data_IF_387591112786
#
_entry.id   IF_387591112786
#
_cell.length_a   1.000
_cell.length_b   1.000
_cell.length_c   1.000
_cell.angle_alpha   90.00
_cell.angle_beta   90.00
_cell.angle_gamma   90.00
#
_symmetry.space_group_name_H-M   'P 1'
#
loop_
_entity.id
_entity.type
_entity.pdbx_description
1 polymer ?
#
# COMPACT_ATOMS: atom_id res chain seq x y z
N UNK A 1 -10.47 -0.97 5.28
CA UNK A 1 -9.35 -0.63 4.77
C UNK A 1 -8.11 -0.55 5.37
N UNK A 2 -6.98 -0.51 5.55
CA UNK A 2 -6.01 -0.32 6.43
C UNK A 2 -4.98 0.46 5.57
N UNK A 3 -4.39 1.71 6.16
CA UNK A 3 -3.49 2.64 5.92
C UNK A 3 -2.52 2.33 7.11
N UNK A 4 -1.20 2.29 6.62
CA UNK A 4 -0.18 2.73 7.88
C UNK A 4 1.00 3.59 7.25
N UNK A 5 0.61 4.47 8.55
CA UNK A 5 1.01 5.90 8.55
C UNK A 5 2.57 5.84 8.57
N UNK A 6 3.23 7.00 9.13
CA UNK A 6 4.46 7.13 9.25
C UNK A 6 5.27 8.40 9.04
N UNK A 7 5.14 9.78 9.13
CA UNK A 7 5.83 11.00 9.04
C UNK A 7 4.79 10.97 7.56
N UNK A 8 3.72 11.19 7.21
CA UNK A 8 2.77 11.67 6.10
C UNK A 8 2.06 12.90 6.18
N UNK A 9 2.21 13.79 7.25
CA UNK A 9 1.78 14.75 7.71
C UNK A 9 1.16 15.79 6.61
N UNK A 10 2.27 15.90 4.96
CA UNK A 10 2.14 16.62 4.07
C UNK A 10 1.00 15.86 3.28
N UNK A 11 0.68 14.22 3.34
CA UNK A 11 0.00 13.48 2.32
C UNK A 11 -1.06 12.89 2.91
N UNK A 12 -1.35 12.99 4.07
CA UNK A 12 -2.36 12.25 4.67
C UNK A 12 -3.71 12.39 4.53
N UNK A 13 -3.85 13.94 4.28
CA UNK A 13 -4.95 14.67 4.10
C UNK A 13 -5.64 14.25 2.88
N UNK A 14 -4.99 14.33 1.41
CA UNK A 14 -5.30 14.11 0.56
C UNK A 14 -5.65 12.65 0.21
N UNK A 15 -4.95 11.84 1.54
CA UNK A 15 -4.94 10.47 0.92
C UNK A 15 -6.03 10.22 1.25
N UNK A 16 -6.49 10.38 2.43
CA UNK A 16 -7.48 10.01 3.52
C UNK A 16 -9.05 11.12 2.52
N UNK A 17 -9.15 12.12 1.90
CA UNK A 17 -9.85 12.62 1.26
C UNK A 17 -10.22 11.48 0.01
N UNK A 18 -9.38 11.33 -0.81
CA UNK A 18 -9.61 10.03 -1.89
C UNK A 18 -10.49 8.74 -1.26
N UNK A 19 -10.10 8.11 -0.47
CA UNK A 19 -10.27 7.30 0.41
C UNK A 19 -11.99 7.16 0.33
N UNK A 20 -11.99 8.44 1.45
CA UNK A 20 -13.35 8.88 1.89
C UNK A 20 -14.47 8.78 0.52
N UNK A 21 -13.92 9.62 -0.46
CA UNK A 21 -14.54 9.50 -1.68
C UNK A 21 -14.99 8.22 -2.24
N UNK A 22 -13.87 7.52 -1.68
CA UNK A 22 -14.11 5.73 -2.51
C UNK A 22 -14.99 5.11 -1.98
N UNK A 23 -15.06 5.62 -0.28
CA UNK A 23 -15.95 5.21 0.54
C UNK A 23 -17.25 5.76 0.25
N UNK A 24 -18.02 6.36 -0.33
CA UNK A 24 -18.88 7.25 -0.19
C UNK A 24 -19.66 6.73 -1.55
N UNK A 25 -18.38 6.69 -2.56
CA UNK A 25 -19.40 6.16 -3.75
C UNK A 25 -19.57 4.46 -3.82
N UNK A 26 -18.84 4.38 -2.98
CA UNK A 26 -19.33 2.39 -2.96
C UNK A 26 -20.49 2.33 -2.20
N UNK A 27 -20.50 2.81 -1.13
CA UNK A 27 -22.15 3.09 -0.74
C UNK A 27 -22.95 3.54 -1.29
N UNK A 28 -22.99 4.44 -1.97
CA UNK A 28 -23.76 4.32 -3.08
C UNK A 28 -24.19 3.56 -4.21
N UNK A 29 -23.02 3.09 -4.93
CA UNK A 29 -23.33 1.88 -6.05
C UNK A 29 -23.75 0.49 -5.24
N UNK A 30 -23.29 0.00 -4.14
CA UNK A 30 -23.36 -0.99 -3.88
C UNK A 30 -23.66 -0.89 -1.86
N UNK A 31 -24.79 -0.60 -2.23
CA UNK A 31 -25.45 -0.61 -0.72
C UNK A 31 -25.09 -1.75 0.63
N UNK A 32 -25.37 -3.25 0.08
CA UNK A 32 -24.77 -3.57 0.97
C UNK A 32 -23.14 -4.06 1.36
N UNK A 33 -22.21 -3.12 0.81
CA UNK A 33 -21.00 -3.62 1.10
C UNK A 33 -20.77 -2.12 2.09
N UNK A 34 -20.33 -2.69 3.26
CA UNK A 34 -19.76 -2.39 4.41
C UNK A 34 -18.08 -1.94 4.44
N UNK A 35 -17.47 -1.10 4.25
CA UNK A 35 -16.55 -0.43 4.69
C UNK A 35 -15.89 0.21 5.79
N UNK A 36 -14.81 -0.53 6.59
CA UNK A 36 -13.87 0.11 7.41
C UNK A 36 -12.83 0.91 6.89
N UNK A 37 -12.45 2.02 7.68
CA UNK A 37 -11.17 2.42 7.67
C UNK A 37 -10.41 2.81 8.45
N UNK A 38 -9.30 2.27 8.43
CA UNK A 38 -8.65 1.98 9.86
C UNK A 38 -7.15 2.94 9.07
N UNK A 39 -6.81 3.52 10.14
CA UNK A 39 -5.25 4.32 10.39
C UNK A 39 -4.52 3.56 10.69
N UNK A 40 -3.17 3.27 10.78
CA UNK A 40 -2.46 2.12 11.80
C UNK A 40 -0.98 3.60 11.70
N UNK A 41 -0.94 4.24 12.98
CA UNK A 41 0.18 5.21 13.19
C UNK A 41 1.20 4.40 13.32
N UNK A 42 2.10 4.14 12.96
CA UNK A 42 3.73 3.67 13.23
C UNK A 42 4.66 4.24 13.43
N UNK A 43 4.04 4.63 14.74
CA UNK A 43 5.02 6.10 15.19
C UNK A 43 5.67 7.58 14.83
N UNK A 44 4.62 8.32 14.09
CA UNK A 44 4.79 9.68 13.84
C UNK A 44 5.37 10.46 14.53
N UNK A 45 5.98 11.29 14.29
CA UNK A 45 6.78 12.55 15.36
C UNK A 45 6.26 13.83 14.64
N UNK A 46 5.53 13.75 13.07
CA UNK A 46 5.06 14.81 13.14
C UNK A 46 3.47 15.15 13.07
N UNK A 47 2.83 16.19 12.30
CA UNK A 47 1.39 16.24 12.25
C UNK A 47 0.61 15.33 12.28
N UNK A 48 0.92 13.79 11.54
CA UNK A 48 -0.07 13.02 11.03
C UNK A 48 -1.02 12.73 11.45
N UNK A 49 -1.29 12.28 12.66
CA UNK A 49 -2.22 11.70 13.48
C UNK A 49 -3.25 13.09 14.04
N UNK A 50 -3.07 14.25 14.37
CA UNK A 50 -3.45 15.42 14.45
C UNK A 50 -4.36 15.56 12.99
N UNK A 51 -4.03 15.99 11.96
CA UNK A 51 -4.65 16.03 10.49
C UNK A 51 -5.21 14.95 10.54
N UNK A 52 -5.10 13.56 10.51
CA UNK A 52 -5.77 12.54 10.66
C UNK A 52 -7.36 12.50 11.26
N UNK A 53 -6.92 13.07 12.67
CA UNK A 53 -8.26 12.85 13.49
C UNK A 53 -8.77 14.40 13.25
N UNK A 54 -8.34 15.38 12.42
CA UNK A 54 -9.08 16.61 12.19
C UNK A 54 -10.04 16.19 11.01
N UNK A 55 -10.12 15.23 10.00
CA UNK A 55 -10.15 14.89 8.94
C UNK A 55 -11.91 13.61 9.32
N UNK A 56 -11.39 12.75 9.98
CA UNK A 56 -12.22 11.20 10.35
C UNK A 56 -13.49 11.59 10.66
N UNK A 57 -13.68 13.49 11.23
CA UNK A 57 -15.30 13.34 11.82
C UNK A 57 -14.97 11.90 12.53
N UNK A 58 -16.03 11.54 14.28
CA UNK A 58 -16.05 10.80 14.92
C UNK A 58 -16.19 9.35 14.76
N UNK A 59 -16.71 8.89 13.01
CA UNK A 59 -17.08 7.59 13.21
C UNK A 59 -17.05 7.25 11.92
N UNK A 60 -15.90 7.96 10.81
CA UNK A 60 -15.59 7.39 9.90
C UNK A 60 -14.28 6.49 9.69
N UNK A 61 -13.08 6.89 10.47
CA UNK A 61 -11.73 6.52 10.89
C UNK A 61 -11.23 5.94 12.11
N UNK A 62 -10.87 4.61 12.37
CA UNK A 62 -10.22 4.05 13.56
C UNK A 62 -9.41 4.89 13.24
N UNK A 63 -8.26 4.85 14.83
CA UNK A 63 -7.06 5.18 14.81
C UNK A 63 -6.45 4.14 15.46
N UNK A 64 -5.07 3.20 15.06
CA UNK A 64 -4.48 2.42 15.99
C UNK A 64 -3.15 3.51 16.21
N UNK A 65 -2.35 2.80 17.19
CA UNK A 65 -1.00 2.73 17.32
C UNK A 65 0.06 1.75 16.82
N UNK A 66 0.80 1.61 16.10
CA UNK A 66 1.78 0.50 16.57
C UNK A 66 2.88 1.01 16.53
N UNK A 67 3.44 0.24 18.03
CA UNK A 67 4.64 0.47 19.18
C UNK A 67 5.94 -0.26 17.91
N UNK A 68 6.21 -1.08 17.01
CA UNK A 68 6.80 -0.95 15.75
C UNK A 68 7.20 -0.37 15.01
N UNK A 69 8.38 0.48 14.69
CA UNK A 69 8.43 0.93 13.54
C UNK A 69 8.69 -0.01 12.07
N UNK A 70 7.60 -0.62 11.96
CA UNK A 70 7.70 -0.99 10.45
C UNK A 70 6.37 -0.74 9.77
N UNK A 71 6.20 -0.44 8.28
CA UNK A 71 4.72 -0.53 7.93
C UNK A 71 4.48 -1.75 7.67
N UNK A 72 4.89 -3.04 7.64
CA UNK A 72 4.37 -4.83 7.43
C UNK A 72 3.82 -4.54 8.83
N UNK A 73 4.23 -4.28 10.30
CA UNK A 73 3.83 -5.00 11.32
C UNK A 73 2.60 -3.72 11.60
N UNK A 74 2.51 -2.61 10.97
CA UNK A 74 1.26 -1.68 11.11
C UNK A 74 -0.08 -2.11 10.20
N UNK A 75 0.31 -3.17 8.99
CA UNK A 75 -0.25 -3.48 8.49
C UNK A 75 -0.87 -5.11 8.96
N UNK A 76 -0.06 -5.32 9.49
CA UNK A 76 -0.53 -6.71 10.13
C UNK A 76 -1.34 -6.46 11.61
N UNK A 77 -1.06 -5.10 12.20
CA UNK A 77 -1.79 -4.74 13.08
C UNK A 77 -3.11 -4.62 12.89
N UNK A 78 -3.39 -3.68 11.46
CA UNK A 78 -4.46 -3.18 11.11
C UNK A 78 -5.47 -4.57 10.54
N UNK A 79 -5.14 -5.34 9.98
CA UNK A 79 -5.54 -6.82 9.60
C UNK A 79 -6.28 -7.56 10.52
N UNK A 80 -5.37 -7.30 11.81
CA UNK A 80 -6.04 -8.11 13.05
C UNK A 80 -7.30 -7.64 13.98
N UNK A 81 -7.34 -6.19 13.34
CA UNK A 81 -8.47 -5.18 14.05
C UNK A 81 -9.37 -5.08 13.02
N UNK A 82 -9.23 -4.98 11.65
CA UNK A 82 -10.45 -5.31 10.77
C UNK A 82 -11.85 -6.48 10.72
N UNK A 83 -12.62 -6.10 10.56
CA UNK A 83 -13.72 -7.16 10.36
C UNK A 83 -14.36 -7.73 9.08
N UNK A 84 -13.65 -6.91 8.09
CA UNK A 84 -14.39 -7.37 7.19
C UNK A 84 -13.77 -8.56 6.20
N UNK A 85 -14.42 -9.23 5.35
CA UNK A 85 -13.96 -10.43 4.69
C UNK A 85 -13.14 -10.11 3.43
N UNK A 86 -12.76 -9.15 3.04
CA UNK A 86 -11.69 -8.46 2.59
C UNK A 86 -10.76 -7.46 3.24
N UNK A 87 -9.38 -7.80 2.70
CA UNK A 87 -8.56 -7.06 3.47
C UNK A 87 -7.82 -6.38 2.20
N UNK A 88 -8.13 -4.44 2.58
CA UNK A 88 -7.39 -3.43 1.37
C UNK A 88 -6.65 -2.76 1.95
N UNK A 89 -4.99 -2.97 2.05
CA UNK A 89 -4.10 -2.17 2.18
C UNK A 89 -3.37 -0.72 1.30
N UNK A 90 -3.67 0.56 2.08
CA UNK A 90 -3.08 1.52 0.88
C UNK A 90 -2.22 2.29 1.59
N UNK A 91 -0.84 2.33 1.22
CA UNK A 91 0.14 3.91 1.46
C UNK A 91 -0.90 5.23 1.98
N UNK A 92 -0.26 5.31 2.61
CA UNK A 92 -0.57 6.77 3.23
C UNK A 92 -0.28 7.87 2.10
N UNK A 93 0.48 7.56 1.05
CA UNK A 93 0.95 8.80 -0.07
C UNK A 93 0.39 8.61 -1.01
N UNK A 94 -0.31 7.71 -0.76
CA UNK A 94 -1.29 6.56 -2.14
C UNK A 94 -2.48 7.31 -2.71
N UNK A 95 -3.30 7.91 -3.70
CA UNK A 95 -4.80 8.10 -3.75
C UNK A 95 -5.13 7.13 -4.90
N UNK A 96 -6.50 6.80 -4.22
CA UNK A 96 -7.52 6.52 -5.24
C UNK A 96 -8.28 6.48 -5.94
N UNK A 97 -8.88 6.21 -6.84
CA UNK A 97 -10.05 7.07 -7.90
C UNK A 97 -11.49 6.37 -6.81
N UNK A 98 -12.05 7.46 -6.97
CA UNK A 98 -13.93 6.85 -6.64
C UNK A 98 -14.71 6.00 -6.63
N UNK A 99 -14.15 5.32 -7.83
CA UNK A 99 -15.04 3.61 -8.08
C UNK A 99 -14.07 2.53 -7.67
N UNK A 100 -12.74 2.91 -6.93
CA UNK A 100 -11.45 1.62 -6.75
C UNK A 100 -12.15 0.62 -5.62
N UNK A 101 -12.93 1.46 -4.73
CA UNK A 101 -13.55 0.29 -3.96
C UNK A 101 -14.52 -0.82 -4.38
N UNK A 102 -15.02 -0.19 -4.87
CA UNK A 102 -16.70 -0.76 -5.58
C UNK A 102 -15.86 -1.65 -6.62
N UNK A 103 -15.05 -1.49 -7.10
CA UNK A 103 -14.37 -2.02 -7.97
C UNK A 103 -13.55 -3.40 -7.51
N UNK A 104 -12.64 -3.16 -6.18
CA UNK A 104 -12.24 -4.13 -5.31
C UNK A 104 -13.33 -5.07 -4.93
N UNK A 105 -14.74 -4.41 -4.68
CA UNK A 105 -15.70 -5.27 -4.00
C UNK A 105 -16.15 -6.37 -4.92
N UNK A 106 -16.59 -6.01 -6.11
CA UNK A 106 -17.18 -6.37 -7.27
C UNK A 106 -16.14 -7.45 -7.82
N UNK A 107 -14.99 -7.58 -7.77
CA UNK A 107 -13.76 -8.53 -8.19
C UNK A 107 -13.63 -9.67 -7.30
N UNK A 108 -13.73 -9.30 -5.88
CA UNK A 108 -13.93 -10.32 -4.81
C UNK A 108 -14.95 -11.46 -4.63
N UNK A 109 -16.28 -10.16 -4.99
CA UNK A 109 -17.76 -10.67 -5.17
C UNK A 109 -18.03 -11.96 -5.97
N UNK A 110 -17.14 -11.73 -7.12
CA UNK A 110 -17.10 -12.76 -8.59
C UNK A 110 -16.65 -13.91 -7.65
N UNK A 111 -15.97 -14.50 -6.96
CA UNK A 111 -15.36 -15.70 -6.74
C UNK A 111 -13.98 -16.23 -7.53
N UNK A 112 -13.59 -15.31 -8.54
CA UNK A 112 -12.48 -15.76 -9.43
C UNK A 112 -11.57 -15.31 -8.85
N UNK A 113 -11.51 -14.20 -7.84
CA UNK A 113 -9.74 -13.90 -7.42
C UNK A 113 -9.82 -14.32 -6.02
N UNK A 114 -8.73 -14.28 -5.77
CA UNK A 114 -8.48 -14.04 -3.84
C UNK A 114 -7.86 -13.22 -3.95
N UNK A 115 -7.48 -12.40 -4.32
CA UNK A 115 -6.69 -11.21 -4.74
C UNK A 115 -5.72 -10.53 -5.37
N UNK A 116 -5.28 -8.98 -5.25
CA UNK A 116 -4.67 -8.64 -6.26
C UNK A 116 -3.83 -7.30 -5.80
N UNK A 117 -3.18 -7.02 -6.60
CA UNK A 117 -2.79 -4.97 -6.44
C UNK A 117 -3.12 -4.30 -7.80
N UNK A 118 -3.23 -3.11 -7.02
CA UNK A 118 -3.34 -1.99 -8.33
C UNK A 118 -2.09 -1.69 -9.65
N UNK A 119 -2.77 -1.32 -10.51
CA UNK A 119 -2.07 -0.77 -11.12
C UNK A 119 -1.34 1.13 -10.75
N UNK A 120 0.46 0.53 -10.78
CA UNK A 120 0.64 2.29 -10.18
C UNK A 120 1.28 3.17 -11.55
N UNK A 121 0.83 4.57 -10.80
CA UNK A 121 0.71 5.97 -11.84
C UNK A 121 1.33 6.94 -10.39
N UNK A 122 1.71 8.15 -11.07
CA UNK A 122 2.54 9.15 -10.28
C UNK A 122 1.41 9.96 -10.21
N UNK A 123 1.50 10.26 -8.79
CA UNK A 123 0.80 11.13 -8.39
C UNK A 123 0.93 12.59 -8.25
N UNK A 124 2.24 12.79 -8.64
CA UNK A 124 2.89 13.98 -9.10
C UNK A 124 3.10 14.36 -10.95
N UNK A 125 2.16 13.46 -11.51
CA UNK A 125 2.60 13.10 -12.63
C UNK A 125 4.04 13.50 -13.09
N UNK A 126 4.47 14.16 -14.37
CA UNK A 126 5.84 14.66 -14.92
C UNK A 126 6.63 13.02 -15.50
N UNK A 127 7.32 13.52 -16.73
CA UNK A 127 7.31 12.38 -17.21
C UNK A 127 8.24 11.53 -16.83
N UNK A 128 9.65 11.77 -15.63
CA UNK A 128 10.23 10.86 -15.10
C UNK A 128 9.39 9.72 -14.14
N UNK A 129 8.29 10.25 -13.19
CA UNK A 129 7.77 9.74 -12.70
C UNK A 129 6.64 8.58 -13.44
N UNK A 130 5.89 9.01 -14.38
CA UNK A 130 5.04 8.41 -14.95
C UNK A 130 6.02 7.02 -16.11
N UNK A 131 6.87 7.20 -16.02
CA UNK A 131 7.75 6.25 -16.90
C UNK A 131 8.23 5.38 -16.20
N UNK A 132 8.51 5.68 -14.92
CA UNK A 132 8.94 4.80 -13.63
C UNK A 132 7.99 3.60 -13.31
N UNK A 133 6.75 4.44 -13.01
CA UNK A 133 5.67 3.77 -12.35
C UNK A 133 4.89 2.95 -13.44
N UNK A 134 4.49 3.19 -15.09
CA UNK A 134 4.30 2.18 -16.01
C UNK A 134 5.57 1.18 -16.05
N UNK A 135 6.63 1.65 -16.43
CA UNK A 135 7.54 0.65 -16.71
C UNK A 135 7.43 -0.46 -15.61
N UNK A 136 7.83 0.04 -14.32
CA UNK A 136 7.19 -1.04 -12.54
C UNK A 136 6.34 -1.88 -13.01
N UNK A 137 5.03 -1.07 -13.27
CA UNK A 137 3.70 -1.71 -13.42
C UNK A 137 3.86 -3.25 -14.35
N UNK A 138 4.27 -2.82 -16.05
CA UNK A 138 4.91 -3.63 -16.81
C UNK A 138 5.64 -5.12 -16.25
N UNK A 139 6.92 -4.52 -15.96
CA UNK A 139 7.32 -5.51 -15.02
C UNK A 139 7.05 -6.67 -14.08
N UNK A 140 5.52 -6.10 -13.51
CA UNK A 140 5.02 -6.84 -12.63
C UNK A 140 3.72 -7.81 -13.07
N UNK A 141 3.60 -7.36 -14.40
CA UNK A 141 3.00 -7.77 -15.50
C UNK A 141 3.43 -9.38 -15.63
N UNK A 142 5.19 -9.62 -15.75
CA UNK A 142 5.76 -11.33 -16.07
C UNK A 142 5.23 -12.43 -15.23
N UNK A 143 4.96 -13.57 -15.34
CA UNK A 143 5.28 -14.26 -14.78
C UNK A 143 6.14 -15.04 -13.79
N UNK A 144 6.41 -14.11 -13.17
CA UNK A 144 7.58 -13.98 -11.54
C UNK A 144 6.77 -13.58 -10.59
N UNK A 145 6.65 -14.44 -9.20
CA UNK A 145 5.94 -14.66 -8.39
C UNK A 145 7.20 -13.18 -7.61
N UNK A 146 8.22 -13.14 -7.60
CA UNK A 146 9.29 -12.15 -6.88
C UNK A 146 8.32 -10.76 -7.37
N UNK A 147 8.20 -10.50 -8.50
CA UNK A 147 7.59 -9.56 -9.34
C UNK A 147 6.62 -8.74 -8.47
N UNK A 148 5.86 -9.69 -8.14
CA UNK A 148 4.67 -9.66 -7.19
C UNK A 148 4.48 -8.59 -6.04
N UNK A 149 5.55 -7.88 -5.96
CA UNK A 149 5.41 -7.18 -4.58
C UNK A 149 6.03 -5.83 -4.66
N UNK A 150 5.68 -4.97 -3.86
CA UNK A 150 6.08 -3.27 -3.77
C UNK A 150 4.61 -2.78 -4.33
N UNK A 151 3.88 -2.89 -3.80
CA UNK A 151 2.65 -2.15 -4.55
C UNK A 151 2.52 -0.90 -3.47
N UNK A 152 1.61 -0.17 -3.89
CA UNK A 152 0.95 1.03 -2.89
C UNK A 152 -0.29 0.59 -2.72
N UNK A 153 -1.21 -0.22 -3.46
CA UNK A 153 -2.37 -0.82 -2.97
C UNK A 153 -2.48 -2.32 -3.36
N UNK A 154 -2.88 -2.94 -1.90
CA UNK A 154 -3.23 -4.66 -2.43
C UNK A 154 -4.28 -4.85 -1.62
N UNK A 155 -5.17 -5.75 -2.56
CA UNK A 155 -6.13 -6.47 -1.36
C UNK A 155 -6.35 -8.07 -1.41
N UNK A 156 -6.97 -8.65 -0.62
CA UNK A 156 -7.31 -9.99 -0.57
C UNK A 156 -8.42 -10.64 0.57
N UNK A 157 -8.54 -11.50 -0.02
CA UNK A 157 -9.62 -11.97 0.69
C UNK A 157 -9.02 -12.09 2.40
N UNK A 158 -9.70 -12.41 3.44
CA UNK A 158 -9.18 -12.77 4.67
C UNK A 158 -8.54 -14.23 4.87
N UNK A 159 -9.63 -15.05 4.14
CA UNK A 159 -8.55 -16.83 4.20
C UNK A 159 -7.28 -16.32 3.44
N UNK A 160 -6.91 -15.98 2.15
CA UNK A 160 -5.93 -15.70 1.48
C UNK A 160 -4.86 -14.92 2.75
N UNK A 161 -5.27 -14.16 3.05
CA UNK A 161 -4.37 -13.35 4.29
C UNK A 161 -3.64 -14.27 5.01
N UNK A 162 -4.73 -15.33 6.02
CA UNK A 162 -4.33 -16.03 6.63
C UNK A 162 -3.57 -17.10 6.37
N UNK A 163 -3.74 -18.09 5.26
CA UNK A 163 -2.93 -18.85 4.23
C UNK A 163 -1.61 -18.37 3.94
N UNK A 164 -1.19 -17.39 3.62
CA UNK A 164 -0.31 -16.48 2.98
C UNK A 164 0.07 -15.28 3.51
N UNK A 165 -0.16 -15.16 4.44
CA UNK A 165 0.32 -13.85 5.38
C UNK A 165 1.13 -14.42 6.52
N UNK A 166 1.67 -13.68 7.65
CA UNK A 166 1.37 -12.20 7.35
C UNK A 166 2.39 -11.43 6.88
N UNK A 167 2.58 -9.98 6.32
CA UNK A 167 3.59 -9.56 5.72
C UNK A 167 4.96 -9.87 6.92
N UNK A 168 5.75 -9.50 6.33
CA UNK A 168 7.35 -9.77 7.27
C UNK A 168 7.78 -8.65 7.68
N UNK A 169 7.20 -8.45 8.68
CA UNK A 169 8.11 -7.38 9.90
C UNK A 169 9.52 -6.84 9.99
N UNK A 170 10.17 -8.14 9.72
CA UNK A 170 11.68 -8.02 9.63
C UNK A 170 12.27 -7.72 8.07
N UNK A 171 11.85 -7.23 7.16
CA UNK A 171 11.94 -6.75 5.71
C UNK A 171 11.50 -5.33 5.66
N UNK A 172 12.06 -4.49 5.62
CA UNK A 172 12.17 -3.28 5.13
C UNK A 172 11.87 -2.98 3.41
N UNK A 173 11.37 -3.91 2.60
CA UNK A 173 11.42 -3.87 1.19
C UNK A 173 10.96 -5.59 0.55
N UNK A 174 10.05 -5.53 0.19
CA UNK A 174 9.42 -6.54 -0.04
C UNK A 174 8.74 -7.47 0.86
N UNK A 175 8.17 -6.83 2.15
CA UNK A 175 7.38 -6.96 2.55
C UNK A 175 6.57 -7.88 2.45
N UNK A 176 5.92 -7.59 1.98
CA UNK A 176 4.43 -8.22 0.71
C UNK A 176 4.50 -9.81 0.10
N UNK A 177 5.69 -9.65 -0.28
CA UNK A 177 6.27 -10.43 -1.15
C UNK A 177 5.66 -11.82 -0.96
N UNK A 178 5.61 -12.30 0.55
CA UNK A 178 5.21 -13.48 1.46
C UNK A 178 3.98 -13.75 1.29
N UNK A 179 2.84 -12.97 1.53
CA UNK A 179 1.53 -12.60 0.72
C UNK A 179 1.29 -12.59 -0.65
N UNK A 180 1.86 -11.73 -1.62
CA UNK A 180 1.45 -11.75 -3.22
C UNK A 180 2.23 -12.56 -3.62
N UNK A 181 3.32 -12.98 -3.57
CA UNK A 181 3.93 -14.05 -4.32
C UNK A 181 3.34 -15.63 -3.53
N UNK A 182 3.31 -15.43 -2.27
CA UNK A 182 2.49 -16.76 -2.09
C UNK A 182 1.20 -16.99 -3.13
N UNK A 183 0.28 -16.14 -2.72
CA UNK A 183 -1.17 -16.35 -3.64
C UNK A 183 -0.82 -16.54 -5.10
N UNK A 184 0.25 -15.98 -5.71
CA UNK A 184 0.33 -15.78 -7.17
C UNK A 184 1.39 -17.10 -7.45
N UNK A 185 1.73 -17.72 -6.96
CA UNK A 185 2.54 -19.19 -6.85
C UNK A 185 1.83 -20.78 -6.67
N UNK A 186 0.43 -20.01 -5.23
CA UNK A 186 -0.87 -20.92 -5.46
C UNK A 186 -1.94 -21.31 -6.86
N UNK A 187 -1.79 -19.85 -7.03
CA UNK A 187 -3.09 -19.85 -7.97
C UNK A 187 -2.39 -18.43 -8.58
N UNK A 188 -2.09 -18.65 -10.18
CA UNK A 188 -1.74 -17.63 -11.18
C UNK A 188 -2.99 -16.65 -11.34
N UNK A 189 -3.91 -17.69 -11.78
CA UNK A 189 -5.05 -17.09 -12.48
C UNK A 189 -5.60 -16.59 -11.37
N UNK A 190 -6.06 -17.29 -10.41
CA UNK A 190 -6.52 -15.77 -9.18
C UNK A 190 -6.28 -15.04 -8.67
N UNK A 191 -5.35 -14.73 -9.01
CA UNK A 191 -4.66 -13.34 -8.86
C UNK A 191 -4.77 -12.39 -9.79
N UNK A 192 -5.72 -10.41 -9.05
CA UNK A 192 -5.89 -10.05 -10.41
C UNK A 192 -5.25 -8.88 -10.37
N UNK A 193 -4.59 -8.03 -11.63
CA UNK A 193 -3.84 -7.61 -11.91
C UNK A 193 -4.21 -7.12 -13.06
N UNK A 194 -4.75 -6.00 -13.32
CA UNK A 194 -5.16 -4.94 -14.61
C UNK A 194 -5.02 -3.44 -14.09
N UNK A 195 -5.40 -2.95 -15.78
CA UNK A 195 -5.24 -1.50 -15.19
C UNK A 195 -6.18 -0.87 -15.17
N UNK A 196 -7.30 -1.26 -14.96
CA UNK A 196 -8.73 -0.76 -15.00
C UNK A 196 -8.66 -0.40 -12.79
N UNK A 197 -8.00 -0.99 -12.63
CA UNK A 197 -7.69 -0.65 -11.13
C UNK A 197 -6.50 -0.02 -10.60
N UNK A 198 -6.62 1.17 -10.42
CA UNK A 198 -4.97 2.37 -11.07
C UNK A 198 -4.89 3.27 -9.34
N UNK A 199 -3.68 2.80 -8.66
CA UNK A 199 -3.35 3.93 -7.43
C UNK A 199 -1.85 4.44 -8.17
N UNK A 200 -2.78 6.32 -7.62
CA UNK A 200 -1.25 6.76 -7.80
C UNK A 200 -0.70 7.44 -6.71
N UNK A 201 0.64 6.77 -6.94
CA UNK A 201 1.83 6.45 -5.53
C UNK A 201 2.69 7.97 -5.95
N UNK A 202 2.89 8.27 -4.56
CA UNK A 202 3.98 9.63 -4.64
C UNK A 202 5.04 8.97 -5.08
N UNK A 203 6.10 10.39 -5.28
CA UNK A 203 7.70 10.21 -6.03
C UNK A 203 8.45 10.32 -5.29
N UNK A 204 7.87 11.66 -4.22
CA UNK A 204 8.55 12.14 -3.09
C UNK A 204 10.34 11.36 -2.74
N UNK A 205 9.95 9.89 -2.12
CA UNK A 205 11.29 9.53 -2.19
C UNK A 205 12.38 9.18 -3.22
N UNK A 206 11.77 9.07 -4.08
CA UNK A 206 12.83 9.00 -5.17
C UNK A 206 13.55 10.35 -5.63
N UNK A 207 12.33 11.70 -5.62
CA UNK A 207 13.09 13.23 -6.13
C UNK A 207 13.60 13.64 -5.20
N UNK A 208 13.68 13.24 -3.86
CA UNK A 208 14.49 13.69 -2.67
C UNK A 208 16.14 13.44 -2.99
N UNK A 209 16.61 12.60 -3.41
CA UNK A 209 18.11 11.68 -3.70
C UNK A 209 18.55 12.43 -5.28
N UNK A 210 19.40 12.48 -5.26
CA UNK A 210 20.10 12.93 -6.68
C UNK A 210 20.46 11.61 -7.43
N UNK A 211 19.90 10.57 -7.06
CA UNK A 211 20.00 9.27 -8.11
C UNK A 211 18.77 8.11 -7.28
N UNK A 212 17.67 8.94 -6.90
CA UNK A 212 16.84 7.79 -6.31
C UNK A 212 15.97 7.02 -7.10
N UNK A 213 16.01 7.62 -8.39
CA UNK A 213 15.22 6.18 -9.65
C UNK A 213 15.92 5.46 -9.84
N UNK A 214 17.36 5.59 -10.02
CA UNK A 214 18.59 4.77 -10.65
C UNK A 214 18.81 3.78 -8.96
N UNK A 215 18.65 4.06 -7.86
CA UNK A 215 18.81 3.35 -6.50
C UNK A 215 17.54 2.48 -6.18
N UNK A 216 16.55 3.12 -6.42
CA UNK A 216 15.13 2.15 -6.54
C UNK A 216 14.77 1.25 -7.51
N UNK A 217 15.31 1.11 -8.53
CA UNK A 217 15.77 0.26 -9.48
C UNK A 217 16.64 -0.98 -8.89
N UNK A 218 17.76 -0.40 -8.81
CA UNK A 218 18.16 -2.21 -8.32
C UNK A 218 18.45 -1.77 -6.78
N UNK A 219 17.26 -1.59 -6.07
CA UNK A 219 16.51 -2.28 -5.23
C UNK A 219 15.47 -3.08 -5.94
N UNK A 220 14.65 -2.36 -6.67
CA UNK A 220 13.83 -3.69 -7.12
C UNK A 220 14.37 -4.84 -7.81
N UNK A 221 15.33 -4.44 -8.80
CA UNK A 221 15.61 -5.69 -9.34
C UNK A 221 16.45 -6.63 -8.53
N UNK A 222 17.45 -6.22 -7.51
CA UNK A 222 17.66 -7.04 -6.39
C UNK A 222 16.65 -7.76 -5.38
N UNK A 223 15.51 -7.44 -5.18
CA UNK A 223 14.31 -7.95 -4.53
C UNK A 223 14.06 -9.24 -5.48
N UNK A 224 14.23 -8.88 -6.89
CA UNK A 224 13.84 -9.99 -8.06
C UNK A 224 14.49 -11.09 -8.10
N UNK A 225 15.65 -10.95 -8.08
CA UNK A 225 16.84 -11.41 -8.57
C UNK A 225 17.62 -12.11 -7.22
N UNK A 226 17.51 -11.67 -5.79
CA UNK A 226 18.66 -12.29 -4.88
C UNK A 226 17.31 -13.04 -4.21
N UNK A 227 17.58 -14.14 -3.80
CA UNK A 227 17.30 -15.51 -3.05
C UNK A 227 16.65 -14.72 -1.76
N UNK A 228 15.32 -15.02 -1.08
CA UNK A 228 15.06 -14.40 0.17
C UNK A 228 16.06 -14.70 1.57
N UNK A 229 16.46 -15.66 1.45
CA UNK A 229 17.14 -15.86 2.21
C UNK A 229 18.31 -15.21 2.52
N UNK A 230 18.82 -14.31 1.49
CA UNK A 230 20.30 -13.67 1.44
C UNK A 230 19.65 -11.96 1.47
N UNK A 231 18.59 -11.90 1.66
CA UNK A 231 17.84 -10.29 1.62
C UNK A 231 18.09 -9.63 3.17
N UNK A 232 19.09 -9.66 3.88
CA UNK A 232 19.76 -8.99 4.63
C UNK A 232 19.68 -7.40 3.96
N UNK A 233 18.80 -6.67 3.53
CA UNK A 233 19.10 -5.03 2.72
C UNK A 233 18.42 -4.63 3.68
N UNK A 234 18.60 -4.13 5.11
CA UNK A 234 18.41 -2.98 6.07
C UNK A 234 18.05 -1.51 5.21
N UNK A 235 16.94 -1.70 4.46
CA UNK A 235 16.79 -0.23 4.14
C UNK A 235 16.67 0.76 5.18
N UNK A 236 17.95 1.20 5.75
CA UNK A 236 17.63 2.55 6.59
C UNK A 236 17.12 3.68 5.97
N UNK A 237 15.83 3.94 6.41
CA UNK A 237 15.60 5.19 6.41
C UNK A 237 16.38 6.52 7.58
N UNK A 238 16.89 7.11 6.55
CA UNK A 238 18.17 7.79 7.53
C UNK A 238 16.74 9.47 7.23
N UNK A 239 16.23 9.29 8.96
CA UNK A 239 15.32 10.46 8.75
C UNK A 239 15.99 11.80 9.42
N UNK A 240 17.09 11.38 9.01
CA UNK A 240 18.54 12.87 10.01
C UNK A 240 18.65 14.11 8.91
N UNK A 241 17.12 14.47 8.55
CA UNK A 241 17.07 15.61 7.59
C UNK A 241 15.91 16.55 7.73
N UNK A 242 15.44 16.72 8.94
CA UNK A 242 15.02 17.51 9.37
C UNK A 242 14.69 18.46 10.80
N UNK A 243 15.91 18.81 11.42
CA UNK A 243 16.45 19.17 12.46
C UNK A 243 17.30 19.96 12.27
N UNK A 244 17.74 20.71 10.98
CA UNK A 244 18.72 22.04 11.86
C UNK A 244 18.09 23.18 10.66
N UNK A 245 17.01 23.84 10.63
CA UNK A 245 17.53 25.38 10.04
C UNK A 245 16.25 25.93 11.18
N UNK A 246 16.63 26.26 12.05
CA UNK A 246 15.86 27.32 13.21
C UNK A 246 17.06 27.65 13.72
N UNK A 247 17.92 28.76 13.33
CA UNK A 247 18.74 29.33 13.71
C UNK A 247 18.46 31.11 13.22
#
# INVERSE_FOLDING_TARGET
MIIPALNEEALIETCLDSVFAAVDFCRRAQPQTHVEVLLVDNGSSDGTLRTASSIAGNDRLTLLHCPLRSAAAARNLGARHAGGDVLVFLDADTLIAPDSLARISHIMESGDYEGGFAWLASREGGMRGSLWWSSWSHIRRLPVSRAKAMSALVFCSRDAFDNFGPFVATRELGEEWQLLGGMYRAAPERFYYDRSLVAYTSNRRMEMQRWGYLRTAILYLAVILIPARFSRFRYRYDLRETATNEH
#
